data_IF_352365603963
#
_entry.id   IF_352365603963
#
_cell.length_a   1.000
_cell.length_b   1.000
_cell.length_c   1.000
_cell.angle_alpha   90.00
_cell.angle_beta   90.00
_cell.angle_gamma   90.00
#
_symmetry.space_group_name_H-M   'P 1'
#
loop_
_entity.id
_entity.type
_entity.pdbx_description
1 polymer ?
#
# COMPACT_ATOMS: atom_id res chain seq x y z
N UNK A 1 25.27 25.02 35.94
CA UNK A 1 24.59 26.45 35.06
C UNK A 1 24.42 24.78 33.70
N UNK A 2 23.74 24.83 33.23
CA UNK A 2 23.72 23.35 32.19
C UNK A 2 24.17 23.75 30.88
N UNK A 3 24.92 23.03 29.97
CA UNK A 3 25.36 23.25 28.96
C UNK A 3 24.20 21.98 28.16
N UNK A 4 23.04 22.79 27.88
CA UNK A 4 22.19 21.83 26.63
C UNK A 4 22.89 22.69 24.88
N UNK A 5 23.87 22.23 24.48
CA UNK A 5 24.24 21.86 23.59
C UNK A 5 23.89 21.12 22.69
N UNK A 6 24.55 19.64 23.01
CA UNK A 6 24.70 18.29 22.54
C UNK A 6 23.09 17.44 21.82
N UNK A 7 22.03 18.10 22.07
CA UNK A 7 20.81 17.47 22.23
C UNK A 7 20.11 17.17 20.28
N UNK A 8 21.04 18.74 19.82
CA UNK A 8 20.46 19.13 18.19
C UNK A 8 21.06 18.22 17.55
N UNK A 9 22.97 17.89 17.55
CA UNK A 9 22.95 17.13 16.32
C UNK A 9 23.05 15.97 16.43
N UNK A 10 22.61 14.67 16.97
CA UNK A 10 22.00 13.69 16.99
C UNK A 10 20.89 13.31 16.19
N UNK A 11 19.58 14.17 15.79
CA UNK A 11 19.06 13.97 15.46
C UNK A 11 19.02 14.37 13.73
N UNK A 12 19.92 15.08 13.15
CA UNK A 12 19.97 14.87 12.04
C UNK A 12 20.37 14.03 11.18
N UNK A 13 21.07 12.86 11.74
CA UNK A 13 21.95 11.88 11.32
C UNK A 13 21.10 10.46 11.62
N UNK A 14 19.74 10.84 12.05
CA UNK A 14 19.18 9.27 12.11
C UNK A 14 18.35 9.07 10.51
N UNK A 15 18.66 9.15 9.57
CA UNK A 15 18.18 9.71 8.61
C UNK A 15 18.91 8.31 7.36
N UNK A 16 19.49 7.09 8.11
CA UNK A 16 20.22 6.18 7.48
C UNK A 16 19.92 4.91 7.90
N UNK A 17 18.39 4.09 7.13
CA UNK A 17 18.59 2.87 7.07
C UNK A 17 18.43 1.63 8.75
N UNK A 18 16.68 2.07 8.73
CA UNK A 18 16.42 1.04 9.98
C UNK A 18 15.56 -0.26 8.80
N UNK A 19 16.54 -1.30 8.71
CA UNK A 19 16.17 -2.52 8.12
C UNK A 19 15.21 -3.43 9.31
N UNK A 20 14.12 -2.75 9.51
CA UNK A 20 13.34 -3.78 10.70
C UNK A 20 12.96 -5.28 10.01
N UNK A 21 13.67 -5.85 10.36
CA UNK A 21 12.88 -7.74 10.54
C UNK A 21 12.17 -7.78 11.80
N UNK A 22 10.89 -8.46 11.19
CA UNK A 22 9.69 -9.04 11.82
C UNK A 22 9.26 -8.34 13.17
N UNK A 23 8.66 -7.35 12.68
CA UNK A 23 7.75 -6.39 14.05
C UNK A 23 6.07 -6.91 13.73
N UNK A 24 4.95 -7.26 14.54
CA UNK A 24 4.33 -7.92 14.81
C UNK A 24 3.52 -6.22 15.25
N UNK A 25 2.17 -6.22 14.41
CA UNK A 25 1.85 -4.71 15.31
C UNK A 25 2.31 -3.05 15.56
N UNK A 26 2.94 -2.96 14.28
CA UNK A 26 3.62 -1.54 14.05
C UNK A 26 2.80 -0.32 13.37
N UNK A 27 2.81 0.95 14.47
CA UNK A 27 2.47 1.92 14.03
C UNK A 27 3.21 2.96 13.32
N UNK A 28 3.28 2.53 11.59
CA UNK A 28 4.86 3.25 11.70
C UNK A 28 4.33 4.76 10.76
N UNK A 29 5.24 5.86 10.55
CA UNK A 29 4.24 7.38 10.26
C UNK A 29 5.72 7.53 8.95
N UNK A 30 6.84 7.35 8.68
CA UNK A 30 7.51 8.19 7.83
C UNK A 30 8.43 6.93 6.98
N UNK A 31 8.15 7.12 5.34
CA UNK A 31 9.78 6.44 5.16
C UNK A 31 10.01 5.58 5.07
N UNK A 32 9.67 3.88 4.91
CA UNK A 32 10.45 2.98 5.26
C UNK A 32 9.89 2.03 4.22
N UNK A 33 10.79 1.04 4.18
CA UNK A 33 10.98 -0.29 3.24
C UNK A 33 10.71 -1.29 4.47
N UNK A 34 9.47 -2.27 4.69
CA UNK A 34 9.42 -3.02 5.04
C UNK A 34 9.29 -4.36 4.71
N UNK A 35 9.65 -5.21 5.35
CA UNK A 35 9.83 -6.72 4.97
C UNK A 35 8.89 -7.67 5.50
N UNK A 36 8.39 -8.50 5.42
CA UNK A 36 7.33 -9.93 5.33
C UNK A 36 7.11 -9.90 7.11
N UNK A 37 5.51 -9.55 7.32
CA UNK A 37 5.06 -9.26 8.58
C UNK A 37 3.77 -10.06 8.51
N UNK A 38 3.36 -10.55 10.00
CA UNK A 38 1.78 -11.31 9.53
C UNK A 38 1.07 -10.13 9.80
N UNK A 39 0.92 -9.18 10.74
CA UNK A 39 -0.18 -8.16 10.60
C UNK A 39 1.11 -6.90 11.14
N UNK A 40 0.13 -5.78 9.48
CA UNK A 40 0.51 -4.36 9.84
C UNK A 40 -0.60 -3.06 9.61
N UNK A 41 -0.18 -2.38 10.56
CA UNK A 41 -1.62 -0.77 10.54
C UNK A 41 -0.68 0.25 10.42
N UNK A 42 -1.20 0.71 8.82
CA UNK A 42 -0.03 2.23 8.67
C UNK A 42 -1.70 3.46 9.02
N UNK A 43 -1.14 4.26 9.31
CA UNK A 43 -2.92 5.44 9.58
C UNK A 43 -2.04 6.02 8.40
N UNK A 44 -0.79 6.67 8.31
CA UNK A 44 -0.53 7.56 7.14
C UNK A 44 0.75 7.42 6.77
N UNK A 45 1.63 7.56 5.07
CA UNK A 45 2.31 7.24 4.86
C UNK A 45 2.66 7.95 3.91
N UNK A 46 4.15 8.52 3.44
CA UNK A 46 4.49 9.09 2.36
C UNK A 46 4.89 8.54 0.81
N UNK A 47 5.92 7.56 1.34
CA UNK A 47 7.01 6.77 0.72
C UNK A 47 6.62 5.48 1.21
N UNK A 48 5.78 4.69 0.62
CA UNK A 48 6.12 2.72 1.71
C UNK A 48 6.46 2.13 0.50
N UNK A 49 7.47 1.06 0.88
CA UNK A 49 7.46 -0.63 0.00
C UNK A 49 7.26 -1.25 0.91
N UNK A 50 6.45 -2.18 0.96
CA UNK A 50 6.49 -3.23 1.65
C UNK A 50 6.23 -4.70 0.48
N UNK A 51 7.92 -5.76 0.84
CA UNK A 51 8.27 -6.62 0.08
C UNK A 51 7.33 -8.09 0.45
N UNK A 52 6.34 -7.95 1.65
CA UNK A 52 5.28 -8.66 1.99
C UNK A 52 4.01 -8.76 3.19
N UNK A 53 3.37 -8.87 3.32
CA UNK A 53 2.32 -9.37 4.18
C UNK A 53 1.88 -10.04 4.44
N UNK A 54 0.92 -10.97 5.52
CA UNK A 54 -0.12 -11.45 5.71
C UNK A 54 -1.25 -10.65 5.82
N UNK A 55 -1.52 -9.92 6.54
CA UNK A 55 -3.05 -8.87 6.96
C UNK A 55 -1.84 -7.59 6.41
N UNK A 56 -2.64 -6.39 6.01
CA UNK A 56 -1.92 -4.71 5.96
C UNK A 56 -3.70 -3.93 5.75
N UNK A 57 -3.83 -3.14 6.81
CA UNK A 57 -4.24 -2.04 6.50
C UNK A 57 -3.66 -0.78 6.29
N UNK A 58 -3.95 -0.12 5.13
CA UNK A 58 -3.34 1.75 5.06
C UNK A 58 -4.49 2.10 5.16
N UNK A 59 -4.39 3.16 6.01
CA UNK A 59 -5.93 4.54 5.98
C UNK A 59 -5.23 5.51 4.76
N UNK A 60 -4.16 5.99 5.21
CA UNK A 60 -4.00 6.87 4.00
C UNK A 60 -2.42 6.56 3.48
N UNK A 61 -1.64 6.87 2.22
CA UNK A 61 -1.17 7.31 1.32
C UNK A 61 -0.59 7.89 0.26
N UNK A 62 0.39 8.65 -0.06
CA UNK A 62 0.68 9.01 -1.11
C UNK A 62 1.22 7.91 -2.11
N UNK A 63 2.45 7.43 -1.94
CA UNK A 63 2.80 6.51 -2.74
C UNK A 63 3.30 5.18 -1.85
N UNK A 64 2.71 4.37 -2.29
CA UNK A 64 2.67 2.46 -2.09
C UNK A 64 3.15 1.48 -3.29
N UNK A 65 4.10 0.98 -2.78
CA UNK A 65 4.55 -0.22 -3.76
C UNK A 65 4.26 -1.29 -2.91
N UNK A 66 3.47 -2.57 -2.81
CA UNK A 66 4.04 -3.73 -2.52
C UNK A 66 4.15 -4.88 -3.26
N UNK A 67 4.65 -5.59 -3.19
CA UNK A 67 4.90 -6.79 -3.95
C UNK A 67 4.04 -8.20 -3.64
N UNK A 68 4.36 -8.64 -2.59
CA UNK A 68 3.28 -9.47 -2.43
C UNK A 68 2.30 -8.96 -1.01
N UNK A 69 0.71 -9.80 -1.08
CA UNK A 69 0.11 -9.76 0.32
C UNK A 69 -1.16 -10.79 0.30
N UNK A 70 -1.70 -11.45 1.54
CA UNK A 70 -2.61 -12.23 1.58
C UNK A 70 -3.90 -11.41 1.46
N UNK A 71 -3.67 -9.94 2.46
CA UNK A 71 -4.84 -9.22 2.78
C UNK A 71 -4.64 -8.32 2.72
N UNK A 72 -5.00 -7.29 1.69
CA UNK A 72 -4.66 -5.54 1.59
C UNK A 72 -5.90 -4.87 1.59
N UNK A 73 -5.74 -4.41 2.71
CA UNK A 73 -7.05 -2.78 2.59
C UNK A 73 -5.96 -1.88 2.57
N UNK A 74 -6.80 -0.70 1.93
CA UNK A 74 -6.22 0.79 1.36
C UNK A 74 -7.43 1.25 1.70
N UNK A 75 -7.72 2.28 2.68
CA UNK A 75 -8.91 3.56 2.11
C UNK A 75 -8.75 4.65 1.46
N UNK A 76 -7.37 5.36 1.13
CA UNK A 76 -6.55 6.27 0.45
C UNK A 76 -5.91 6.10 0.06
N UNK A 77 -5.01 6.09 -1.78
CA UNK A 77 -3.99 6.67 -1.81
C UNK A 77 -4.06 7.60 -3.21
N UNK A 78 -2.66 7.92 -3.17
CA UNK A 78 -3.03 9.46 -4.62
C UNK A 78 -1.96 7.79 -5.52
N UNK A 79 -0.61 7.31 -5.43
CA UNK A 79 -0.12 6.12 -6.44
C UNK A 79 -0.31 5.02 -5.30
N UNK A 80 -0.54 3.86 -5.97
CA UNK A 80 -0.50 2.12 -5.54
C UNK A 80 0.08 1.85 -6.87
N UNK A 81 1.16 0.71 -6.64
CA UNK A 81 1.88 -0.32 -7.25
C UNK A 81 1.19 -1.74 -6.31
N UNK A 82 0.65 -2.21 -6.91
CA UNK A 82 0.56 -3.72 -5.93
C UNK A 82 0.91 -4.78 -7.20
N UNK A 83 1.62 -5.70 -6.49
CA UNK A 83 1.88 -7.18 -7.45
C UNK A 83 1.24 -8.09 -6.37
N UNK A 84 0.76 -9.14 -7.02
CA UNK A 84 0.04 -10.58 -6.34
C UNK A 84 -0.35 -10.40 -5.50
N UNK A 85 -1.54 -9.34 -5.14
CA UNK A 85 -2.16 -9.55 -3.92
C UNK A 85 -3.25 -10.51 -3.66
N UNK A 86 -3.42 -11.78 -3.03
CA UNK A 86 -4.95 -12.25 -2.83
C UNK A 86 -6.06 -11.80 -2.47
N UNK A 87 -6.49 -11.21 -1.70
CA UNK A 87 -7.49 -10.17 -1.30
C UNK A 87 -7.05 -9.01 -1.58
N UNK A 88 -7.22 -8.12 -2.44
CA UNK A 88 -7.52 -6.83 -2.11
C UNK A 88 -8.75 -6.21 -2.48
N UNK A 89 -8.70 -4.52 -1.31
CA UNK A 89 -9.77 -3.90 -0.92
C UNK A 89 -9.14 -2.26 -1.26
N UNK A 90 -9.56 -1.86 -2.61
CA UNK A 90 -9.17 -0.14 -2.30
C UNK A 90 -10.87 0.55 -2.09
N UNK A 91 -10.80 1.68 -0.70
CA UNK A 91 -11.76 2.96 -1.21
C UNK A 91 -11.62 3.64 -2.50
N UNK A 92 -10.36 4.18 -2.53
CA UNK A 92 -10.27 5.42 -2.98
C UNK A 92 -9.00 5.00 -3.73
N UNK A 93 -8.64 5.36 -5.20
CA UNK A 93 -7.17 5.91 -5.48
C UNK A 93 -7.44 6.88 -6.67
N UNK A 94 -6.21 7.68 -7.06
CA UNK A 94 -5.75 8.35 -8.01
C UNK A 94 -5.40 7.60 -8.80
N UNK A 95 -4.61 6.68 -8.78
CA UNK A 95 -3.66 6.09 -9.61
C UNK A 95 -3.63 4.76 -9.43
N UNK A 96 -3.80 3.85 -9.89
CA UNK A 96 -3.64 1.93 -9.50
C UNK A 96 -3.39 1.32 -9.99
N UNK A 97 -2.43 0.75 -10.35
CA UNK A 97 -1.84 -0.60 -10.89
C UNK A 97 -1.63 -1.41 -10.13
N UNK A 98 -2.20 -2.65 -10.96
CA UNK A 98 -2.24 -3.66 -10.35
C UNK A 98 -1.60 -4.78 -11.40
N UNK A 99 -0.45 -5.50 -11.25
CA UNK A 99 -0.06 -6.97 -12.06
C UNK A 99 -0.81 -8.28 -11.66
N UNK A 100 -1.36 -8.56 -11.01
CA UNK A 100 -1.81 -9.80 -10.77
C UNK A 100 -2.53 -10.40 -9.65
N UNK A 101 -3.64 -10.23 -9.50
CA UNK A 101 -4.23 -10.58 -8.25
C UNK A 101 -6.17 -11.94 -8.16
N UNK A 102 -5.96 -12.56 -6.88
CA UNK A 102 -7.61 -13.44 -7.06
C UNK A 102 -8.51 -12.79 -7.09
N UNK A 103 -8.67 -11.71 -6.41
CA UNK A 103 -9.93 -11.01 -5.42
C UNK A 103 -9.46 -9.56 -5.37
N UNK A 104 -10.18 -8.32 -6.76
CA UNK A 104 -9.92 -7.16 -6.37
C UNK A 104 -11.58 -6.65 -6.16
N UNK A 105 -11.28 -6.06 -5.14
CA UNK A 105 -12.64 -4.46 -4.95
C UNK A 105 -12.04 -3.62 -4.50
N UNK A 106 -12.75 -3.06 -5.78
CA UNK A 106 -12.26 -1.17 -5.78
C UNK A 106 -13.68 -0.08 -5.90
N UNK A 107 -13.81 0.31 -4.45
CA UNK A 107 -14.91 1.43 -4.75
C UNK A 107 -14.19 2.92 -6.15
N UNK A 108 -13.41 3.15 -5.65
CA UNK A 108 -13.40 4.45 -6.70
C UNK A 108 -11.74 4.74 -7.23
N UNK A 109 -11.68 4.53 -8.99
CA UNK A 109 -10.41 5.01 -8.98
C UNK A 109 -10.39 6.14 -10.59
N UNK A 110 -10.05 6.93 -10.31
CA UNK A 110 -9.21 7.89 -11.40
C UNK A 110 -8.55 7.21 -12.70
N UNK A 111 -7.43 6.59 -12.45
CA UNK A 111 -6.96 5.63 -13.28
C UNK A 111 -6.47 4.54 -12.84
N UNK A 112 -6.83 3.63 -13.41
CA UNK A 112 -7.01 1.80 -13.17
C UNK A 112 -6.01 1.14 -14.29
N UNK A 113 -5.61 0.43 -14.03
CA UNK A 113 -4.61 -0.33 -14.76
C UNK A 113 -4.46 -1.43 -14.27
N UNK A 114 -4.40 -3.02 -14.32
CA UNK A 114 -5.21 -4.18 -14.21
C UNK A 114 -4.71 -5.26 -15.03
N UNK A 115 -3.50 -5.77 -15.06
CA UNK A 115 -2.59 -6.63 -15.85
C UNK A 115 -3.53 -7.91 -16.17
N UNK A 116 -3.35 -8.59 -14.92
CA UNK A 116 -4.78 -10.11 -15.00
C UNK A 116 -5.44 -10.13 -13.15
N UNK A 117 -6.57 -10.54 -13.23
CA UNK A 117 -7.36 -10.72 -12.43
C UNK A 117 -8.29 -12.46 -12.10
N UNK A 118 -8.53 -13.30 -11.11
CA UNK A 118 -9.68 -14.01 -11.41
C UNK A 118 -11.34 -12.99 -11.26
N UNK A 119 -11.10 -12.32 -9.90
CA UNK A 119 -12.32 -11.54 -9.77
C UNK A 119 -12.36 -10.29 -9.40
N UNK A 120 -12.73 -9.49 -10.04
CA UNK A 120 -12.64 -7.91 -10.37
C UNK A 120 -14.00 -7.44 -9.85
N UNK A 121 -14.23 -6.72 -8.71
CA UNK A 121 -15.01 -5.67 -8.83
C UNK A 121 -14.85 -4.01 -8.63
N UNK A 122 -15.37 -3.71 -9.46
CA UNK A 122 -15.19 -1.61 -9.73
C UNK A 122 -16.04 -0.99 -9.40
N UNK A 123 -16.43 -0.12 -8.66
CA UNK A 123 -17.96 0.70 -8.47
C UNK A 123 -17.29 1.51 -9.60
N UNK A 124 -16.69 2.68 -9.51
CA UNK A 124 -16.34 3.49 -10.25
C UNK A 124 -15.27 3.62 -11.19
N UNK A 125 -14.93 4.15 -12.02
CA UNK A 125 -13.34 4.22 -12.57
C UNK A 125 -13.90 5.55 -13.80
N UNK A 126 -12.96 6.99 -13.93
CA UNK A 126 -12.49 7.28 -14.53
C UNK A 126 -12.27 7.19 -15.96
N UNK A 127 -10.79 6.13 -15.74
CA UNK A 127 -9.92 5.28 -16.62
C UNK A 127 -9.80 3.93 -16.45
N UNK A 128 -10.50 3.60 -17.08
CA UNK A 128 -10.12 1.97 -16.56
C UNK A 128 -9.00 1.09 -17.81
N UNK A 129 -7.96 0.04 -17.60
CA UNK A 129 -7.68 -0.99 -18.63
C UNK A 129 -7.32 -1.94 -17.82
N UNK A 130 -8.22 -2.95 -17.99
CA UNK A 130 -8.15 -4.60 -17.58
C UNK A 130 -7.49 -5.41 -19.02
N UNK A 131 -6.60 -6.11 -18.64
CA UNK A 131 -5.86 -6.85 -19.76
C UNK A 131 -6.58 -8.08 -19.54
N UNK A 132 -6.78 -8.85 -18.34
CA UNK A 132 -7.49 -10.07 -18.09
C UNK A 132 -8.26 -10.20 -17.17
N UNK A 133 -9.20 -10.84 -17.33
CA UNK A 133 -10.08 -10.73 -16.30
C UNK A 133 -10.83 -12.25 -16.08
N UNK A 134 -11.02 -13.05 -15.45
CA UNK A 134 -11.92 -14.50 -15.79
C UNK A 134 -13.22 -14.06 -15.23
N UNK A 135 -13.63 -13.30 -13.99
CA UNK A 135 -14.98 -12.40 -13.47
C UNK A 135 -14.67 -10.93 -13.53
N UNK A 136 -15.39 -10.11 -14.27
CA UNK A 136 -15.43 -8.71 -13.98
C UNK A 136 -17.02 -8.20 -13.73
N UNK A 137 -17.14 -7.63 -12.45
CA UNK A 137 -18.37 -6.96 -12.43
C UNK A 137 -17.98 -5.46 -12.36
N UNK A 138 -18.47 -4.18 -12.45
CA UNK A 138 -18.16 -2.89 -12.35
C UNK A 138 -19.58 -2.15 -13.45
N UNK A 139 -19.66 -0.95 -12.41
CA UNK A 139 -20.15 0.11 -13.42
C UNK A 139 -19.37 0.79 -14.18
N UNK A 140 -20.17 1.13 -15.47
CA UNK A 140 -19.12 1.87 -16.39
C UNK A 140 -19.04 3.08 -16.05
#
# INVERSE_FOLDING_TARGET
>A
MGTNFLGYAILKHFQEAFRLSRFGNSRISESQNLRISESLRISESQNLRISGSQNLRISESQNLRISESQNLRISESQYLRISEPQNLRISESQNLRISGSQNLRISESQNLSISESQNVRISESQNRRISESQNFSGNL
#
